data_IF_594089139672
#
_entry.id   IF_594089139672
#
_cell.length_a   1.000
_cell.length_b   1.000
_cell.length_c   1.000
_cell.angle_alpha   90.00
_cell.angle_beta   90.00
_cell.angle_gamma   90.00
#
_symmetry.space_group_name_H-M   'P 1'
#
loop_
_entity.id
_entity.type
_entity.pdbx_description
1 polymer ?
#
# COMPACT_ATOMS: atom_id res chain seq x y z
N UNK A 1 10.68 18.09 -13.70
CA UNK A 1 10.85 16.34 -12.69
C UNK A 1 10.45 14.97 -13.53
N UNK A 2 11.46 14.24 -13.33
CA UNK A 2 11.20 12.99 -13.90
C UNK A 2 9.42 12.50 -14.12
N UNK A 3 9.56 12.11 -14.93
CA UNK A 3 8.13 11.16 -15.47
C UNK A 3 8.63 9.83 -14.79
N UNK A 4 8.13 9.19 -14.00
CA UNK A 4 8.70 7.56 -13.87
C UNK A 4 7.93 6.65 -14.56
N UNK A 5 8.51 5.84 -15.13
CA UNK A 5 7.65 4.40 -15.67
C UNK A 5 7.96 3.89 -14.84
N UNK A 6 6.62 2.73 -14.70
CA UNK A 6 6.18 1.76 -14.03
C UNK A 6 6.94 0.40 -14.02
N UNK A 7 7.63 -0.01 -15.13
CA UNK A 7 8.08 -1.34 -15.13
C UNK A 7 10.09 -0.25 -14.74
N UNK A 8 10.12 0.55 -14.04
CA UNK A 8 11.73 1.03 -13.68
C UNK A 8 11.66 0.54 -12.28
N UNK A 9 10.12 0.78 -11.47
CA UNK A 9 10.15 0.75 -10.32
C UNK A 9 9.24 -0.31 -9.54
N UNK A 10 8.31 -1.19 -10.42
CA UNK A 10 7.70 -2.16 -10.05
C UNK A 10 8.13 -3.37 -10.50
N UNK A 11 8.20 -4.63 -10.16
CA UNK A 11 7.77 -6.05 -10.99
C UNK A 11 6.32 -6.27 -10.61
N UNK A 12 5.70 -7.11 -11.10
CA UNK A 12 4.23 -8.01 -10.91
C UNK A 12 4.85 -9.54 -11.13
N UNK A 13 3.48 -9.59 -10.50
CA UNK A 13 3.50 -11.26 -9.89
C UNK A 13 2.05 -11.65 -10.25
N UNK A 14 2.17 -13.04 -10.76
CA UNK A 14 1.08 -13.79 -10.96
C UNK A 14 0.54 -14.38 -9.40
N UNK A 15 -0.43 -14.31 -8.59
CA UNK A 15 -0.69 -14.59 -7.51
C UNK A 15 -2.28 -15.61 -7.95
N UNK A 16 -2.92 -16.34 -7.37
CA UNK A 16 -3.88 -17.07 -7.30
C UNK A 16 -4.67 -16.01 -7.02
N UNK A 17 -5.91 -16.16 -7.59
CA UNK A 17 -6.97 -14.89 -7.33
C UNK A 17 -7.88 -16.42 -6.16
N UNK A 18 -8.76 -14.82 -5.26
CA UNK A 18 -9.16 -15.37 -4.26
C UNK A 18 -10.10 -16.12 -4.71
N UNK A 19 -10.75 -17.21 -3.97
CA UNK A 19 -12.55 -17.87 -4.45
C UNK A 19 -13.24 -16.80 -4.16
N UNK A 20 -14.22 -17.33 -5.02
CA UNK A 20 -15.02 -15.50 -5.28
C UNK A 20 -14.80 -14.56 -5.86
N UNK A 21 -13.47 -14.46 -6.81
CA UNK A 21 -13.25 -13.10 -7.75
C UNK A 21 -12.60 -13.60 -9.25
N UNK A 22 -12.69 -12.92 -9.82
CA UNK A 22 -12.48 -13.19 -11.34
C UNK A 22 -11.18 -13.76 -11.60
N UNK A 23 -10.60 -14.95 -12.46
CA UNK A 23 -9.59 -15.39 -12.78
C UNK A 23 -8.25 -14.46 -13.34
N UNK A 24 -9.07 -13.32 -13.35
CA UNK A 24 -7.95 -11.74 -13.84
C UNK A 24 -7.49 -11.36 -12.43
N UNK A 25 -8.06 -11.60 -11.57
CA UNK A 25 -7.74 -10.84 -10.19
C UNK A 25 -6.24 -11.47 -9.77
N UNK A 26 -5.46 -11.87 -10.18
CA UNK A 26 -3.89 -12.68 -10.11
C UNK A 26 -2.84 -11.61 -10.00
N UNK A 27 -3.07 -10.32 -10.01
CA UNK A 27 -1.54 -9.56 -9.90
C UNK A 27 -1.45 -9.23 -8.55
N UNK A 28 -0.06 -8.84 -8.32
CA UNK A 28 0.13 -8.27 -7.25
C UNK A 28 1.42 -7.47 -7.58
N UNK A 29 1.40 -5.97 -7.12
CA UNK A 29 2.54 -5.21 -7.69
C UNK A 29 3.67 -5.05 -6.81
N UNK A 30 4.83 -4.92 -6.83
CA UNK A 30 5.92 -5.29 -5.64
C UNK A 30 6.53 -4.28 -6.23
N UNK A 31 7.55 -3.63 -5.66
CA UNK A 31 8.62 -3.07 -6.09
C UNK A 31 9.82 -3.77 -6.56
N UNK A 32 10.37 -3.30 -7.30
CA UNK A 32 11.72 -3.94 -8.07
C UNK A 32 12.84 -3.90 -7.12
N UNK A 33 13.59 -4.55 -6.45
CA UNK A 33 14.71 -5.31 -5.93
C UNK A 33 15.95 -4.20 -6.10
N UNK A 34 16.21 -4.32 -7.31
CA UNK A 34 17.43 -3.50 -7.88
C UNK A 34 16.85 -2.07 -7.96
N UNK A 35 16.04 -1.05 -7.79
CA UNK A 35 15.74 -0.41 -8.17
C UNK A 35 16.58 1.31 -7.06
N UNK A 36 17.30 1.92 -7.73
CA UNK A 36 18.36 2.65 -6.93
C UNK A 36 17.87 3.91 -6.90
N UNK A 37 16.36 4.46 -7.04
CA UNK A 37 15.76 5.48 -7.06
C UNK A 37 16.59 6.56 -5.89
N UNK A 38 16.40 7.87 -5.54
CA UNK A 38 16.69 8.79 -4.36
C UNK A 38 15.01 8.49 -3.60
N UNK A 39 15.15 7.58 -2.38
CA UNK A 39 14.19 7.63 -1.09
C UNK A 39 13.65 9.05 -1.21
N UNK A 40 14.17 9.89 -0.77
CA UNK A 40 14.04 11.54 -0.41
C UNK A 40 12.96 11.94 -1.66
N UNK A 41 12.92 11.55 -2.70
CA UNK A 41 12.16 12.46 -3.80
C UNK A 41 10.71 11.44 -3.22
N UNK A 42 10.52 10.17 -3.10
CA UNK A 42 8.95 9.82 -3.04
C UNK A 42 8.63 9.67 -1.43
N UNK A 43 9.26 10.41 -0.84
CA UNK A 43 8.62 10.10 0.90
C UNK A 43 8.45 11.59 1.43
N UNK A 44 7.11 11.70 1.52
CA UNK A 44 6.49 12.95 1.89
C UNK A 44 5.11 13.47 1.61
N UNK A 45 4.95 15.04 2.12
CA UNK A 45 3.48 14.92 1.40
C UNK A 45 3.63 15.43 0.10
N UNK A 46 2.69 15.55 -0.75
CA UNK A 46 2.24 15.48 -2.48
C UNK A 46 1.43 15.41 -2.94
N UNK A 47 1.25 15.60 -4.17
CA UNK A 47 -0.19 15.57 -5.50
C UNK A 47 0.90 14.62 -6.72
N UNK A 48 0.39 13.36 -7.21
CA UNK A 48 1.19 12.21 -7.69
C UNK A 48 -0.46 12.54 -8.77
N UNK A 49 0.28 11.73 -10.16
CA UNK A 49 -0.80 11.78 -11.22
C UNK A 49 -0.79 9.94 -11.95
N UNK A 50 -1.20 9.65 -12.17
CA UNK A 50 -1.70 8.08 -12.79
C UNK A 50 -2.00 7.94 -13.95
N UNK A 51 -1.15 7.15 -15.26
CA UNK A 51 -1.25 7.92 -16.33
C UNK A 51 -0.85 6.38 -16.73
N UNK A 52 -1.88 5.67 -18.36
CA UNK A 52 -2.07 4.60 -19.00
C UNK A 52 -2.13 5.17 -20.12
N UNK A 53 -0.65 4.48 -20.86
CA UNK A 53 -0.50 5.11 -22.54
C UNK A 53 0.06 6.78 -22.52
N UNK A 54 0.18 7.16 -21.15
CA UNK A 54 0.67 9.11 -21.31
C UNK A 54 -0.63 9.45 -20.80
N UNK A 55 -2.18 9.16 -20.79
CA UNK A 55 -3.52 9.66 -20.46
C UNK A 55 -3.67 9.46 -19.12
N UNK A 56 -3.71 10.71 -18.40
CA UNK A 56 -4.20 10.64 -17.12
C UNK A 56 -5.17 10.33 -16.61
N UNK A 57 -5.58 9.36 -15.65
CA UNK A 57 -6.70 8.27 -15.78
C UNK A 57 -6.78 8.67 -14.04
N UNK A 58 -5.82 9.22 -13.04
CA UNK A 58 -6.04 9.03 -11.73
C UNK A 58 -5.52 10.18 -10.88
N UNK A 59 -5.70 11.00 -10.00
CA UNK A 59 -5.03 11.81 -9.59
C UNK A 59 -5.03 11.76 -7.82
N UNK A 60 -4.43 11.75 -7.00
CA UNK A 60 -3.98 11.13 -5.62
C UNK A 60 -3.22 11.91 -5.25
N UNK A 61 -3.32 12.64 -3.81
CA UNK A 61 -2.74 12.97 -2.55
C UNK A 61 -1.93 12.09 -1.72
N UNK A 62 -0.57 12.35 -1.56
CA UNK A 62 0.14 11.34 -0.88
C UNK A 62 0.20 12.31 0.89
N UNK A 63 -0.10 12.02 1.93
CA UNK A 63 0.13 12.72 3.27
C UNK A 63 1.24 12.37 4.14
N UNK A 64 1.94 11.34 3.96
CA UNK A 64 2.97 10.45 4.52
C UNK A 64 1.96 9.40 5.60
N UNK A 65 2.91 9.17 6.82
CA UNK A 65 2.75 8.55 7.66
C UNK A 65 1.41 8.94 8.79
N UNK A 66 0.71 8.66 9.64
CA UNK A 66 -0.46 9.36 10.25
C UNK A 66 0.44 10.60 11.36
N UNK A 67 1.49 9.89 11.57
CA UNK A 67 2.34 11.00 12.76
C UNK A 67 3.70 11.54 12.37
N UNK A 68 3.85 10.63 11.30
CA UNK A 68 5.39 11.45 10.61
C UNK A 68 4.97 11.93 9.07
N UNK A 69 4.56 13.11 8.59
CA UNK A 69 4.08 13.33 7.29
C UNK A 69 5.12 13.27 6.34
N UNK A 70 6.68 13.12 6.31
CA UNK A 70 7.32 12.92 5.47
C UNK A 70 8.36 11.85 5.61
N UNK A 71 7.43 10.46 6.61
CA UNK A 71 7.95 9.34 6.29
C UNK A 71 6.82 8.40 5.57
N UNK A 72 7.50 7.19 5.34
CA UNK A 72 6.71 5.91 4.51
C UNK A 72 7.11 6.81 2.94
N UNK A 73 6.34 6.30 1.62
CA UNK A 73 6.54 6.31 0.19
C UNK A 73 5.54 6.56 -0.70
N UNK A 74 5.17 7.23 -1.15
CA UNK A 74 4.33 7.54 -2.65
C UNK A 74 4.16 5.84 -3.21
N UNK A 75 4.94 5.36 -3.11
CA UNK A 75 5.19 4.20 -3.84
C UNK A 75 4.10 3.24 -3.70
N UNK A 76 4.01 2.99 -1.85
CA UNK A 76 2.72 2.33 -1.45
C UNK A 76 1.64 2.49 -2.39
N UNK A 77 0.96 3.65 -2.69
CA UNK A 77 0.30 4.26 -3.26
C UNK A 77 0.34 3.80 -4.69
N UNK A 78 0.93 3.65 -5.49
CA UNK A 78 1.31 4.00 -7.00
C UNK A 78 1.00 2.32 -7.39
N UNK A 79 1.77 1.30 -6.31
CA UNK A 79 1.67 -0.34 -6.27
C UNK A 79 -0.08 -0.55 -6.69
N UNK A 80 -0.80 0.04 -5.71
CA UNK A 80 -2.40 -0.35 -5.44
C UNK A 80 -3.09 0.07 -6.55
N UNK A 81 -2.64 1.66 -7.29
CA UNK A 81 -3.13 2.02 -8.64
C UNK A 81 -2.93 1.00 -9.35
N UNK A 82 -1.60 0.21 -10.07
CA UNK A 82 -1.00 -0.62 -10.78
C UNK A 82 -2.28 -1.69 -11.18
N UNK A 83 -2.68 -2.32 -10.02
CA UNK A 83 -3.38 -3.83 -10.09
C UNK A 83 -4.72 -3.19 -9.36
N UNK A 84 -4.96 -2.72 -8.88
CA UNK A 84 -6.82 -2.21 -8.04
C UNK A 84 -7.41 -1.19 -9.48
N UNK A 85 -6.79 -0.56 -10.23
CA UNK A 85 -7.99 0.25 -10.80
C UNK A 85 -7.97 -0.14 -12.14
N UNK A 86 -7.55 -1.68 -12.60
CA UNK A 86 -7.61 -2.47 -13.51
C UNK A 86 -8.43 -3.65 -13.49
N UNK A 87 -8.64 -3.84 -11.66
CA UNK A 87 -9.14 -4.86 -11.05
C UNK A 87 -8.51 -6.25 -11.15
N UNK A 88 -7.21 -6.36 -11.26
CA UNK A 88 -6.25 -7.31 -11.48
C UNK A 88 -6.26 -7.83 -9.95
N UNK A 89 -6.26 -6.86 -8.78
CA UNK A 89 -5.86 -7.61 -7.64
C UNK A 89 -6.38 -8.58 -7.33
N UNK A 90 -5.52 -9.57 -6.05
CA UNK A 90 -6.68 -10.23 -5.50
C UNK A 90 -7.51 -10.12 -4.18
N UNK A 91 -7.15 -8.82 -3.93
CA UNK A 91 -7.48 -7.93 -2.84
C UNK A 91 -8.93 -6.51 -2.97
N UNK A 92 -9.88 -6.88 -4.66
CA UNK A 92 -10.32 -6.05 -4.71
C UNK A 92 -11.61 -6.38 -4.25
N UNK A 93 -12.37 -5.12 -3.51
CA UNK A 93 -13.18 -5.39 -2.66
C UNK A 93 -14.51 -3.97 -2.92
N UNK A 94 -15.70 -4.10 -2.60
CA UNK A 94 -16.62 -3.20 -2.84
C UNK A 94 -17.62 -3.02 -1.68
N UNK A 95 -17.77 -2.08 -1.68
CA UNK A 95 -18.95 -1.57 -0.34
C UNK A 95 -20.01 -1.65 -1.03
N UNK A 96 -21.35 -2.76 -0.36
CA UNK A 96 -22.41 -3.23 -0.76
C UNK A 96 -23.14 -2.56 -1.85
N UNK A 97 -22.88 -0.90 -1.36
CA UNK A 97 -23.83 -0.14 -2.26
C UNK A 97 -23.68 0.31 -3.56
N UNK A 98 -22.04 0.28 -3.71
CA UNK A 98 -21.07 0.30 -4.50
C UNK A 98 -21.12 -0.74 -5.38
N UNK A 99 -21.07 -1.97 -5.40
CA UNK A 99 -21.38 -3.07 -6.22
C UNK A 99 -22.73 -3.31 -6.39
N UNK A 100 -23.72 -2.91 -6.08
CA UNK A 100 -25.23 -3.00 -6.78
C UNK A 100 -25.13 -2.16 -7.75
N UNK A 101 -24.52 -0.80 -7.39
CA UNK A 101 -24.67 0.22 -8.82
C UNK A 101 -23.73 -0.48 -9.86
N UNK A 102 -22.60 -1.09 -9.74
CA UNK A 102 -22.06 -1.49 -10.39
C UNK A 102 -23.28 -2.68 -11.27
N UNK A 103 -23.90 -3.19 -10.66
CA UNK A 103 -24.39 -4.32 -11.54
C UNK A 103 -25.98 -3.69 -12.15
N UNK A 104 -25.86 -2.61 -11.65
CA UNK A 104 -27.30 -2.24 -11.93
C UNK A 104 -26.93 -1.33 -13.66
N UNK A 105 -25.59 -1.02 -12.99
CA UNK A 105 -25.29 0.54 -14.39
C UNK A 105 -24.38 0.34 -15.43
N UNK A 106 -23.46 -0.21 -15.13
CA UNK A 106 -22.51 -1.54 -15.93
C UNK A 106 -22.84 -2.12 -17.05
N UNK A 107 -21.98 -2.65 -17.87
CA UNK A 107 -22.57 -3.60 -19.13
C UNK A 107 -21.20 -4.11 -19.59
N UNK A 108 -20.31 -4.03 -19.47
CA UNK A 108 -18.81 -4.40 -19.59
C UNK A 108 -17.98 -5.42 -19.11
N UNK A 109 -16.72 -6.18 -19.49
CA UNK A 109 -16.52 -7.37 -19.19
C UNK A 109 -15.76 -7.19 -18.37
N UNK A 110 -15.33 -6.30 -17.45
CA UNK A 110 -14.79 -6.29 -15.61
C UNK A 110 -16.32 -6.46 -15.68
N UNK A 111 -17.23 -5.56 -15.03
CA UNK A 111 -18.34 -5.40 -14.55
C UNK A 111 -19.55 -7.17 -14.26
N UNK A 112 -19.01 -7.55 -15.80
CA UNK A 112 -19.75 -9.13 -16.11
C UNK A 112 -19.17 -9.76 -15.22
N UNK A 113 -17.84 -9.73 -15.36
CA UNK A 113 -16.89 -10.99 -14.43
C UNK A 113 -17.21 -10.66 -12.69
N UNK A 114 -17.73 -9.54 -12.76
CA UNK A 114 -17.78 -10.00 -11.64
C UNK A 114 -18.52 -10.01 -11.10
N UNK A 115 -20.23 -9.78 -12.01
CA UNK A 115 -21.37 -10.89 -11.65
C UNK A 115 -21.34 -12.05 -11.68
N UNK A 116 -20.58 -12.41 -12.65
CA UNK A 116 -20.85 -13.50 -12.94
C UNK A 116 -19.56 -14.49 -11.61
N UNK A 117 -19.11 -13.95 -10.57
CA UNK A 117 -18.71 -14.47 -9.33
C UNK A 117 -19.71 -14.76 -8.51
N UNK A 118 -21.02 -13.64 -8.31
CA UNK A 118 -21.77 -13.84 -7.90
C UNK A 118 -23.13 -14.84 -8.21
N UNK A 119 -23.58 -15.62 -6.77
CA UNK A 119 -24.46 -16.27 -7.07
C UNK A 119 -25.49 -16.25 -7.87
N UNK A 120 -26.42 -14.98 -7.90
CA UNK A 120 -27.66 -14.59 -8.45
C UNK A 120 -27.40 -13.72 -9.25
N UNK A 121 -25.29 -13.51 -9.84
CA UNK A 121 -25.33 -12.98 -10.85
C UNK A 121 -25.48 -11.18 -11.05
N UNK A 122 -26.57 -10.49 -12.08
CA UNK A 122 -26.61 -9.07 -11.61
C UNK A 122 -27.70 -8.88 -10.84
N UNK A 123 -28.46 -10.07 -10.39
CA UNK A 123 -29.38 -9.99 -9.40
C UNK A 123 -29.43 -8.60 -8.04
N UNK A 124 -29.23 -7.35 -7.86
CA UNK A 124 -29.21 -7.24 -6.69
C UNK A 124 -29.87 -6.77 -5.55
N UNK A 125 -31.45 -7.72 -5.62
CA UNK A 125 -31.86 -8.16 -4.27
C UNK A 125 -31.44 -9.33 -3.80
N UNK A 126 -30.74 -9.62 -4.43
CA UNK A 126 -30.09 -11.06 -4.62
C UNK A 126 -28.78 -11.53 -3.83
N UNK A 127 -28.26 -9.92 -3.73
CA UNK A 127 -26.55 -9.81 -3.17
C UNK A 127 -26.61 -10.42 -1.82
N UNK A 128 -25.50 -10.96 -1.59
CA UNK A 128 -25.63 -11.76 -0.43
C UNK A 128 -24.52 -10.67 0.03
N UNK A 129 -25.45 -11.28 1.62
CA UNK A 129 -23.90 -9.98 2.62
C UNK A 129 -23.08 -10.28 3.33
N UNK A 130 -22.16 -11.85 2.86
CA UNK A 130 -20.68 -11.78 2.88
C UNK A 130 -20.30 -12.75 1.60
N UNK A 131 -19.46 -12.17 0.74
CA UNK A 131 -19.05 -12.58 -0.49
C UNK A 131 -17.30 -12.09 -0.54
N UNK A 132 -16.64 -12.45 -1.43
CA UNK A 132 -15.01 -12.09 -1.30
C UNK A 132 -14.95 -10.70 -2.41
N UNK A 133 -15.86 -10.25 -2.83
CA UNK A 133 -15.82 -8.83 -3.43
C UNK A 133 -17.21 -8.24 -2.33
N UNK A 134 -17.14 -8.28 -1.76
CA UNK A 134 -18.38 -7.48 -0.49
C UNK A 134 -17.34 -6.91 0.72
N UNK A 135 -16.92 -5.87 1.07
CA UNK A 135 -16.31 -5.32 2.44
C UNK A 135 -17.31 -3.53 2.82
N UNK A 136 -17.16 -3.48 3.42
CA UNK A 136 -16.90 -2.11 4.27
C UNK A 136 -15.81 -1.82 5.05
N UNK A 137 -14.95 -0.80 5.19
CA UNK A 137 -15.40 0.27 3.60
C UNK A 137 -14.28 -1.20 2.21
N UNK A 138 -14.74 -0.68 0.86
CA UNK A 138 -14.32 -1.32 -0.24
C UNK A 138 -13.27 -0.94 -1.10
N UNK A 139 -12.37 -1.46 -1.21
CA UNK A 139 -11.09 -1.28 -2.09
C UNK A 139 -11.17 -0.57 -3.68
N UNK A 140 -12.30 -0.74 -4.56
CA UNK A 140 -12.80 -0.56 -5.77
C UNK A 140 -14.18 0.29 -5.61
N UNK A 141 -13.82 1.24 -6.41
CA UNK A 141 -14.85 2.12 -6.86
C UNK A 141 -15.82 1.87 -8.20
N UNK A 142 -16.98 2.50 -7.97
CA UNK A 142 -17.61 2.48 -9.46
C UNK A 142 -16.36 2.98 -10.67
N UNK A 143 -16.22 4.15 -10.63
CA UNK A 143 -15.23 4.53 -11.67
C UNK A 143 -13.75 4.09 -11.91
N UNK A 144 -13.30 2.94 -10.94
CA UNK A 144 -12.40 2.01 -11.73
C UNK A 144 -13.04 1.00 -12.34
N UNK A 145 -13.99 0.49 -11.73
CA UNK A 145 -15.20 -0.47 -12.94
C UNK A 145 -15.09 -0.01 -14.47
N UNK A 146 -15.37 1.02 -14.04
CA UNK A 146 -15.57 1.90 -15.61
C UNK A 146 -14.78 2.38 -16.52
N UNK A 147 -13.32 2.64 -15.59
CA UNK A 147 -12.26 2.35 -16.47
C UNK A 147 -11.79 0.78 -17.12
N UNK A 148 -11.65 -0.21 -15.88
CA UNK A 148 -11.37 -1.12 -16.34
C UNK A 148 -12.51 -1.96 -18.22
N UNK A 149 -13.86 -1.77 -17.91
CA UNK A 149 -14.74 -1.51 -18.73
C UNK A 149 -14.35 -1.23 -19.85
N UNK A 150 -13.92 0.40 -19.70
CA UNK A 150 -13.45 0.71 -20.97
C UNK A 150 -12.16 0.54 -21.79
N UNK A 151 -11.15 -0.27 -20.78
CA UNK A 151 -10.07 -0.86 -21.20
C UNK A 151 -10.17 -2.39 -20.76
N UNK A 152 -10.80 -3.31 -21.28
CA UNK A 152 -11.01 -4.23 -21.50
C UNK A 152 -9.80 -5.56 -21.65
N UNK A 153 -8.97 -5.25 -22.32
CA UNK A 153 -7.68 -5.48 -22.71
C UNK A 153 -6.80 -5.91 -21.69
N UNK A 154 -6.89 -4.45 -20.34
CA UNK A 154 -5.69 -5.01 -19.07
C UNK A 154 -6.25 -5.95 -18.57
N UNK A 155 -7.51 -6.74 -18.36
CA UNK A 155 -7.80 -7.71 -17.54
C UNK A 155 -6.96 -8.94 -18.18
N UNK A 156 -6.60 -9.28 -19.65
CA UNK A 156 -5.98 -10.46 -19.72
C UNK A 156 -4.46 -10.20 -20.00
N UNK A 157 -4.00 -8.85 -20.19
CA UNK A 157 -2.74 -8.27 -20.58
C UNK A 157 -1.69 -9.27 -20.14
N UNK A 158 -0.40 -9.65 -20.68
CA UNK A 158 0.59 -10.03 -19.85
C UNK A 158 1.13 -8.75 -19.15
N UNK A 159 1.88 -9.05 -17.80
CA UNK A 159 2.36 -8.77 -16.62
C UNK A 159 3.21 -7.33 -16.76
N UNK A 160 4.27 -8.24 -17.95
CA UNK A 160 5.29 -7.21 -18.33
C UNK A 160 5.20 -6.06 -19.26
N UNK A 161 4.08 -6.52 -20.23
CA UNK A 161 3.57 -5.71 -21.34
C UNK A 161 2.47 -4.75 -20.19
N UNK A 162 2.01 -4.92 -19.21
CA UNK A 162 1.33 -3.86 -18.41
C UNK A 162 2.20 -2.80 -17.82
N UNK A 163 3.47 -2.92 -17.49
CA UNK A 163 4.02 -2.59 -16.45
C UNK A 163 4.28 -1.23 -17.69
N UNK A 164 4.69 -1.55 -19.27
CA UNK A 164 5.36 -0.58 -20.41
C UNK A 164 4.25 0.49 -20.11
N UNK A 165 2.69 0.50 -19.67
CA UNK A 165 2.28 1.09 -20.50
C UNK A 165 1.63 2.46 -18.97
N UNK A 166 1.76 2.11 -17.71
CA UNK A 166 1.50 2.79 -16.70
C UNK A 166 2.68 4.10 -16.29
N UNK A 167 2.90 5.32 -16.30
CA UNK A 167 3.90 6.09 -15.92
C UNK A 167 2.87 6.52 -14.62
N UNK A 168 3.90 7.50 -13.84
CA UNK A 168 3.40 8.32 -12.67
C UNK A 168 4.45 10.10 -12.77
N UNK A 169 3.35 10.66 -12.42
CA UNK A 169 4.31 12.66 -11.73
C UNK A 169 4.03 12.74 -10.36
N UNK A 170 5.07 12.60 -9.68
CA UNK A 170 4.90 13.02 -8.47
C UNK A 170 5.43 14.24 -7.94
N UNK A 171 4.96 15.30 -7.31
CA UNK A 171 5.33 16.68 -7.03
C UNK A 171 5.16 16.96 -5.63
N UNK A 172 6.05 16.46 -5.11
CA UNK A 172 6.48 16.95 -3.82
C UNK A 172 6.30 18.12 -3.07
N UNK A 173 5.53 18.40 -2.02
CA UNK A 173 5.60 19.86 -1.17
C UNK A 173 6.70 19.91 -0.34
N UNK A 174 7.30 21.17 -0.56
CA UNK A 174 8.35 21.35 -0.22
C UNK A 174 9.64 20.99 1.40
N UNK A 175 10.14 20.20 1.76
CA UNK A 175 10.76 19.84 2.85
C UNK A 175 10.92 20.89 4.02
N UNK A 176 11.33 22.34 3.42
CA UNK A 176 11.56 23.37 4.09
C UNK A 176 10.19 23.61 5.51
N UNK A 177 9.33 23.03 4.65
CA UNK A 177 8.35 23.57 5.24
C UNK A 177 7.59 22.52 6.61
N UNK A 178 8.41 21.79 6.33
CA UNK A 178 8.11 20.54 8.28
C UNK A 178 7.91 21.62 9.26
N UNK A 179 8.62 23.01 9.38
CA UNK A 179 8.23 23.50 10.64
C UNK A 179 7.47 24.12 10.86
N UNK A 180 6.45 24.20 9.55
CA UNK A 180 5.05 24.82 9.69
C UNK A 180 4.18 24.13 9.94
N UNK A 181 4.11 22.65 10.07
CA UNK A 181 3.24 21.37 10.19
C UNK A 181 3.27 21.66 12.25
N UNK A 182 1.75 21.76 12.50
CA UNK A 182 0.96 21.87 13.81
C UNK A 182 1.79 20.44 14.34
N UNK A 183 3.10 19.92 14.62
CA UNK A 183 3.51 18.79 15.03
C UNK A 183 2.25 18.55 16.63
N UNK A 184 2.07 19.35 17.21
CA UNK A 184 1.08 18.97 18.56
C UNK A 184 -0.31 18.44 18.00
N UNK A 185 -0.32 18.35 16.63
CA UNK A 185 -1.65 18.12 16.19
C UNK A 185 -1.97 16.02 16.74
N UNK A 186 -2.79 15.90 17.29
CA UNK A 186 -2.77 14.22 17.18
C UNK A 186 -2.45 13.50 15.88
N UNK A 187 -2.97 14.03 14.63
CA UNK A 187 -2.45 13.43 13.44
C UNK A 187 -1.93 14.87 12.56
N UNK A 188 -0.59 14.79 12.84
CA UNK A 188 0.34 15.54 11.62
C UNK A 188 -0.22 15.31 10.39
N UNK A 189 -0.16 13.81 10.01
CA UNK A 189 -0.66 13.75 8.43
C UNK A 189 -2.15 14.20 8.09
N UNK A 190 -3.10 14.12 8.53
CA UNK A 190 -4.31 14.91 8.25
C UNK A 190 -4.34 16.72 8.10
N UNK A 191 -3.68 16.94 9.27
CA UNK A 191 -2.96 18.40 9.40
C UNK A 191 -2.80 18.66 7.50
N UNK A 192 -1.50 18.36 7.45
CA UNK A 192 -1.64 17.99 6.10
C UNK A 192 -2.44 17.90 4.83
N UNK A 193 -3.00 17.20 4.80
CA UNK A 193 -3.72 16.06 3.95
C UNK A 193 -4.81 17.79 4.07
N UNK A 194 -5.80 18.30 4.77
CA UNK A 194 -6.59 18.90 5.29
C UNK A 194 -6.37 20.45 4.65
N UNK A 195 -4.79 21.29 5.34
CA UNK A 195 -4.23 22.57 5.17
C UNK A 195 -3.52 22.60 3.56
N UNK A 196 -2.76 21.54 3.20
CA UNK A 196 -2.23 21.56 2.08
C UNK A 196 -2.65 21.70 0.79
N UNK A 197 -2.78 19.43 0.93
CA UNK A 197 -3.31 19.11 -0.38
C UNK A 197 -4.95 18.81 -0.83
N UNK A 198 -6.16 18.68 -0.26
CA UNK A 198 -6.90 18.21 -0.37
C UNK A 198 -7.63 19.81 -1.27
N UNK A 199 -7.29 20.67 -0.78
CA UNK A 199 -7.96 22.05 -1.62
C UNK A 199 -7.71 21.99 -3.25
N UNK A 200 -6.47 21.41 -3.48
CA UNK A 200 -5.79 21.14 -4.82
C UNK A 200 -6.04 20.48 -5.41
N UNK A 201 -5.75 18.97 -4.84
CA UNK A 201 -5.82 17.83 -5.03
C UNK A 201 -7.40 17.82 -5.57
N UNK A 202 -8.64 18.56 -5.31
CA UNK A 202 -10.03 18.45 -5.80
C UNK A 202 -10.04 19.57 -6.93
N UNK A 203 -8.93 20.64 -6.97
CA UNK A 203 -9.25 21.69 -8.06
C UNK A 203 -8.96 20.86 -8.76
N UNK A 204 -7.64 20.02 -9.17
CA UNK A 204 -6.96 19.65 -10.21
C UNK A 204 -8.41 18.12 -10.61
N UNK A 205 -8.86 17.94 -9.65
CA UNK A 205 -9.69 16.51 -10.72
C UNK A 205 -10.90 17.24 -11.26
N UNK A 206 -11.41 18.47 -10.81
CA UNK A 206 -12.43 19.26 -11.54
C UNK A 206 -12.33 19.44 -12.75
N UNK A 207 -10.56 20.19 -12.77
CA UNK A 207 -10.30 20.90 -13.69
C UNK A 207 -9.91 19.47 -14.96
N UNK A 208 -8.84 18.57 -14.73
CA UNK A 208 -8.45 17.55 -15.23
C UNK A 208 -9.36 16.79 -15.63
N UNK A 209 -10.67 16.24 -14.59
CA UNK A 209 -11.32 15.16 -15.02
C UNK A 209 -10.67 13.91 -14.95
N UNK A 210 -10.41 13.17 -14.38
CA UNK A 210 -9.32 11.88 -14.61
C UNK A 210 -10.77 10.78 -14.26
N UNK A 211 -10.83 10.28 -14.85
CA UNK A 211 -11.83 8.99 -14.80
C UNK A 211 -11.97 8.06 -13.34
N UNK A 212 -11.06 7.69 -13.21
CA UNK A 212 -11.01 6.77 -11.85
C UNK A 212 -11.49 7.84 -10.79
N UNK A 213 -11.10 9.09 -10.62
CA UNK A 213 -11.91 9.44 -9.23
C UNK A 213 -13.19 9.48 -9.31
N UNK A 214 -13.31 9.65 -8.02
CA UNK A 214 -14.61 9.79 -7.78
C UNK A 214 -16.12 10.55 -7.80
N UNK A 215 -14.96 12.02 -7.71
CA UNK A 215 -15.77 13.42 -8.19
C UNK A 215 -15.73 13.88 -9.52
N UNK A 216 -15.48 12.74 -10.55
CA UNK A 216 -15.79 12.76 -11.56
C UNK A 216 -17.09 11.99 -12.39
N UNK A 217 -17.69 12.89 -12.79
CA UNK A 217 -19.17 12.06 -13.66
C UNK A 217 -18.41 11.16 -14.24
N UNK A 218 -19.55 10.31 -14.70
CA UNK A 218 -19.49 9.42 -15.77
C UNK A 218 -20.00 10.23 -17.43
N UNK A 219 -19.43 9.93 -18.10
CA UNK A 219 -19.12 10.74 -19.46
C UNK A 219 -18.03 11.89 -19.72
N UNK A 220 -17.97 12.43 -18.36
CA UNK A 220 -16.86 13.75 -18.21
C UNK A 220 -16.05 13.89 -18.26
N UNK A 221 -15.32 12.62 -18.22
CA UNK A 221 -14.09 12.67 -18.55
C UNK A 221 -13.24 12.87 -19.45
N UNK A 222 -12.12 13.27 -18.99
CA UNK A 222 -10.79 13.82 -20.43
C UNK A 222 -9.84 12.64 -20.27
N UNK A 223 -9.28 12.47 -21.52
CA UNK A 223 -8.17 11.82 -21.86
C UNK A 223 -7.41 12.40 -22.86
N UNK A 224 -7.62 14.16 -23.06
CA UNK A 224 -6.58 14.12 -23.53
C UNK A 224 -5.18 14.81 -22.59
N UNK A 225 -4.77 14.81 -21.23
CA UNK A 225 -3.98 14.91 -20.50
C UNK A 225 -2.95 14.26 -20.20
N UNK A 226 -1.82 14.88 -20.52
CA UNK A 226 -0.28 14.26 -20.69
C UNK A 226 0.44 14.18 -19.03
N UNK A 227 1.43 13.85 -18.88
CA UNK A 227 2.01 13.63 -17.72
C UNK A 227 2.66 14.99 -17.41
N UNK A 228 3.39 15.77 -18.76
CA UNK A 228 4.01 17.30 -18.61
C UNK A 228 2.84 18.01 -18.37
N UNK A 229 1.63 18.09 -19.10
CA UNK A 229 0.83 19.32 -18.35
C UNK A 229 0.28 18.64 -17.21
N UNK A 230 -0.51 17.76 -16.67
CA UNK A 230 -0.46 17.43 -14.94
C UNK A 230 0.68 18.21 -14.59
N UNK A 231 2.21 17.79 -14.79
CA UNK A 231 3.31 18.03 -13.71
C UNK A 231 3.00 19.84 -13.21
N UNK A 232 3.15 20.47 -15.00
CA UNK A 232 2.94 21.87 -14.66
C UNK A 232 1.87 22.40 -14.00
N UNK A 233 0.37 22.34 -14.20
CA UNK A 233 -0.61 22.24 -13.46
C UNK A 233 -0.19 21.80 -11.65
N UNK A 234 0.19 20.54 -11.91
CA UNK A 234 0.92 20.66 -10.52
C UNK A 234 1.38 21.63 -9.34
N UNK A 235 2.73 21.91 -10.41
CA UNK A 235 3.48 22.73 -9.62
C UNK A 235 3.25 23.83 -9.75
N UNK A 236 2.04 24.48 -10.74
CA UNK A 236 1.39 26.05 -10.11
C UNK A 236 0.59 26.32 -9.19
N UNK A 237 -0.09 25.46 -9.59
CA UNK A 237 -1.18 25.39 -7.94
C UNK A 237 -0.04 25.01 -6.95
N UNK A 238 0.62 24.28 -6.75
CA UNK A 238 1.22 24.38 -5.42
C UNK A 238 2.61 25.50 -5.31
N UNK A 239 2.84 26.28 -5.79
CA UNK A 239 4.12 27.34 -5.78
C UNK A 239 2.99 28.50 -5.29
N UNK A 240 1.68 28.39 -5.94
CA UNK A 240 0.63 29.61 -5.81
C UNK A 240 0.21 29.39 -4.53
N UNK A 241 -0.27 27.92 -3.96
CA UNK A 241 -0.16 27.80 -2.61
C UNK A 241 0.05 27.86 -1.65
N UNK A 242 1.91 28.04 -1.84
CA UNK A 242 2.80 28.22 -1.37
C UNK A 242 2.98 29.73 -0.96
N UNK A 243 3.44 30.33 -2.13
CA UNK A 243 3.09 32.09 -1.83
C UNK A 243 1.97 32.55 -1.25
N UNK A 244 0.78 32.07 -1.48
CA UNK A 244 -0.19 32.62 -0.66
C UNK A 244 0.11 32.29 0.88
N UNK A 245 0.44 31.10 1.49
CA UNK A 245 0.93 30.29 2.33
C UNK A 245 1.73 31.19 3.27
N UNK A 246 2.42 32.00 2.63
CA UNK A 246 3.97 32.28 3.27
C UNK A 246 4.02 32.89 4.61
N UNK A 247 3.20 33.60 4.93
CA UNK A 247 3.41 34.28 6.42
C UNK A 247 2.07 34.09 7.15
N UNK A 248 1.77 32.89 6.64
CA UNK A 248 0.44 32.26 7.66
C UNK A 248 0.20 30.94 7.92
N UNK A 249 -0.49 30.24 8.49
CA UNK A 249 -1.30 28.53 8.51
C UNK A 249 -2.55 29.11 7.63
N UNK A 250 -2.45 28.42 6.08
CA UNK A 250 -3.54 28.09 5.41
C UNK A 250 -4.75 27.36 6.55
N UNK A 251 -6.11 28.12 5.78
CA UNK A 251 -7.13 27.65 6.52
C UNK A 251 -7.27 26.15 6.16
N UNK A 252 -8.07 25.04 7.18
CA UNK A 252 -8.08 23.91 6.84
C UNK A 252 -8.86 23.97 5.15
N UNK A 253 -8.98 22.67 4.37
CA UNK A 253 -10.29 22.77 3.74
C UNK A 253 -11.70 22.09 4.29
N UNK A 254 -12.32 22.46 3.40
CA UNK A 254 -13.79 22.34 4.04
C UNK A 254 -14.05 20.97 4.15
N UNK A 255 -15.18 20.76 5.60
CA UNK A 255 -15.56 19.19 5.71
C UNK A 255 -16.00 18.78 4.52
N UNK A 256 -16.76 19.30 3.63
CA UNK A 256 -17.41 18.87 2.31
C UNK A 256 -15.88 18.37 1.49
N UNK A 257 -14.73 18.93 1.53
CA UNK A 257 -13.61 18.17 0.96
C UNK A 257 -12.87 17.16 1.48
N UNK A 258 -12.71 17.13 2.60
CA UNK A 258 -12.33 16.35 3.25
C UNK A 258 -13.68 14.81 3.45
N UNK A 259 -14.85 15.03 3.46
CA UNK A 259 -15.48 13.41 2.87
C UNK A 259 -15.47 13.00 2.12
N UNK A 260 -14.83 13.92 0.70
CA UNK A 260 -15.06 13.10 -0.65
C UNK A 260 -13.51 12.63 -0.51
N UNK A 261 -12.52 13.14 0.23
CA UNK A 261 -11.20 12.15 0.03
C UNK A 261 -11.11 11.53 1.08
N UNK A 262 -11.85 11.01 2.08
CA UNK A 262 -11.78 9.71 2.68
C UNK A 262 -12.51 8.68 2.17
N UNK A 263 -13.42 8.86 1.08
CA UNK A 263 -13.87 8.05 0.02
C UNK A 263 -12.83 7.22 -0.40
N UNK A 264 -11.57 7.72 -0.79
CA UNK A 264 -10.64 7.61 -1.98
C UNK A 264 -9.73 6.91 -1.12
N UNK A 265 -9.62 7.27 0.16
CA UNK A 265 -8.32 7.16 0.97
C UNK A 265 -8.32 5.46 1.63
N UNK A 266 -9.07 4.74 1.32
CA UNK A 266 -8.90 3.45 2.18
C UNK A 266 -8.00 2.51 1.86
N UNK A 267 -7.81 2.56 3.65
CA UNK A 267 -6.62 1.46 4.22
C UNK A 267 -5.44 1.32 3.76
N UNK A 268 -4.40 1.89 4.60
CA UNK A 268 -3.15 1.77 4.14
C UNK A 268 -2.78 0.27 5.45
N UNK A 269 -3.71 -0.23 6.44
CA UNK A 269 -3.65 -0.53 7.72
C UNK A 269 -3.36 -2.26 6.92
N UNK A 270 -2.19 -2.89 6.76
CA UNK A 270 -2.11 -4.32 7.03
C UNK A 270 -2.69 -4.11 8.34
N UNK A 271 -4.09 -4.95 8.41
CA UNK A 271 -4.33 -5.33 10.00
C UNK A 271 -4.19 -5.06 10.59
N UNK A 272 -2.62 -5.52 11.10
CA UNK A 272 -1.78 -6.03 12.38
C UNK A 272 -0.52 -4.86 12.45
N UNK A 273 0.14 -4.65 11.08
CA UNK A 273 1.57 -4.12 10.61
C UNK A 273 1.56 -2.75 12.05
N UNK A 274 0.32 -1.89 12.20
CA UNK A 274 0.09 -0.71 12.93
C UNK A 274 -0.07 -1.52 14.34
N UNK A 275 -0.17 -2.64 14.88
CA UNK A 275 -0.20 -3.18 16.52
C UNK A 275 1.02 -2.95 17.25
N UNK A 276 2.47 -3.58 15.88
CA UNK A 276 3.38 -3.53 16.33
C UNK A 276 4.11 -2.47 16.21
N UNK A 277 3.81 -1.15 15.17
CA UNK A 277 4.14 0.00 15.62
C UNK A 277 3.75 0.95 16.84
N UNK A 278 2.38 0.63 17.46
CA UNK A 278 1.78 1.55 18.01
C UNK A 278 2.46 0.61 19.23
N UNK A 279 2.50 -0.51 19.87
CA UNK A 279 3.47 -0.86 20.60
C UNK A 279 5.36 -0.12 20.60
N UNK A 280 5.70 0.18 19.96
CA UNK A 280 7.21 0.82 19.97
C UNK A 280 6.78 1.91 21.19
N UNK A 281 8.35 2.27 21.83
CA UNK A 281 8.81 3.75 22.46
C UNK A 281 8.75 4.36 20.81
N UNK A 282 8.22 5.69 21.31
CA UNK A 282 8.06 6.52 20.28
C UNK A 282 9.74 6.97 19.50
N UNK A 283 10.83 6.79 20.28
CA UNK A 283 12.23 7.15 20.13
C UNK A 283 12.52 5.58 19.15
N UNK A 284 12.05 4.45 19.28
CA UNK A 284 12.40 3.04 18.38
C UNK A 284 11.31 3.13 17.16
N UNK A 285 10.07 3.85 17.00
CA UNK A 285 8.95 3.59 16.19
C UNK A 285 9.53 3.87 14.38
N UNK A 286 10.58 5.01 14.73
CA UNK A 286 10.66 5.37 13.25
C UNK A 286 11.43 4.00 12.62
N UNK A 287 12.61 2.99 13.07
CA UNK A 287 13.58 1.79 13.22
C UNK A 287 12.09 1.02 13.14
N UNK A 288 11.53 0.49 13.95
CA UNK A 288 10.11 -0.08 13.47
C UNK A 288 9.83 -0.23 12.36
N UNK A 289 9.35 0.81 11.83
CA UNK A 289 8.89 0.95 10.86
C UNK A 289 9.40 1.19 9.51
N UNK A 290 10.69 1.54 9.61
CA UNK A 290 11.32 1.06 8.29
C UNK A 290 11.79 -0.58 8.16
N UNK A 291 11.73 -0.77 9.76
CA UNK A 291 12.18 -2.39 9.66
C UNK A 291 11.04 -3.22 8.80
N UNK A 292 10.07 -3.03 9.25
CA UNK A 292 8.95 -3.56 8.59
C UNK A 292 8.36 -3.28 7.11
N UNK A 293 8.95 -2.27 6.92
CA UNK A 293 8.88 -2.14 5.39
C UNK A 293 9.92 -3.09 4.53
N UNK A 294 10.75 -3.20 5.01
CA UNK A 294 11.72 -3.87 4.12
C UNK A 294 12.01 -5.17 4.26
N UNK A 295 11.58 -5.58 5.74
CA UNK A 295 10.91 -6.77 5.79
C UNK A 295 9.63 -7.32 4.76
N UNK A 296 9.05 -6.51 4.23
CA UNK A 296 8.03 -6.98 3.51
C UNK A 296 8.89 -7.19 2.23
N UNK A 297 9.43 -6.41 1.78
CA UNK A 297 9.68 -6.02 0.65
C UNK A 297 11.31 -7.28 0.14
N UNK A 298 11.54 -7.72 1.04
CA UNK A 298 12.61 -9.01 1.06
C UNK A 298 12.28 -10.31 1.54
N UNK A 299 10.95 -10.50 1.98
CA UNK A 299 10.03 -11.90 2.49
C UNK A 299 10.13 -13.19 1.21
N UNK A 300 10.83 -13.68 1.42
CA UNK A 300 10.72 -14.67 0.50
C UNK A 300 9.19 -15.66 0.01
N UNK A 301 8.73 -16.13 -0.59
CA UNK A 301 8.12 -16.51 -1.34
C UNK A 301 7.61 -17.39 -0.72
N UNK A 302 7.83 -18.59 -0.14
CA UNK A 302 7.81 -19.42 0.85
C UNK A 302 7.05 -18.86 2.41
N UNK A 303 7.80 -17.50 2.69
CA UNK A 303 7.35 -17.44 3.59
C UNK A 303 6.03 -16.07 3.78
N UNK A 304 5.56 -15.51 4.84
CA UNK A 304 5.10 -14.52 5.28
C UNK A 304 5.50 -14.03 6.78
N UNK A 305 5.06 -12.90 6.98
CA UNK A 305 5.21 -11.63 8.07
C UNK A 305 4.24 -11.43 8.22
N UNK A 306 3.93 -11.38 9.74
CA UNK A 306 2.51 -10.76 10.40
C UNK A 306 2.53 -10.07 11.96
N UNK A 307 2.12 -9.67 12.49
CA UNK A 307 1.67 -9.52 13.49
C UNK A 307 0.30 -10.10 14.28
N UNK A 308 0.50 -10.56 15.81
CA UNK A 308 -0.45 -10.51 16.59
C UNK A 308 -1.25 -9.23 17.59
N UNK A 309 -2.31 -9.67 18.02
CA UNK A 309 -2.26 -8.83 18.72
C UNK A 309 -1.81 -8.19 20.25
N UNK A 310 -0.26 -8.67 20.21
CA UNK A 310 0.20 -8.66 20.88
C UNK A 310 1.28 -8.04 19.56
N UNK A 311 2.07 -7.00 20.05
CA UNK A 311 2.77 -5.72 19.20
C UNK A 311 4.16 -6.90 19.20
N UNK A 312 4.16 -7.66 18.11
CA UNK A 312 5.17 -8.63 17.61
C UNK A 312 5.06 -8.81 16.27
N UNK A 313 6.88 -8.83 15.83
CA UNK A 313 6.40 -9.13 14.05
C UNK A 313 6.76 -10.71 14.32
N UNK A 314 6.35 -11.72 13.33
CA UNK A 314 6.27 -12.73 13.22
C UNK A 314 6.65 -13.31 11.78
N UNK A 315 7.86 -14.05 11.47
CA UNK A 315 8.26 -14.76 10.36
C UNK A 315 7.92 -15.76 10.33
N UNK A 316 7.02 -16.54 9.44
CA UNK A 316 6.38 -17.59 9.46
C UNK A 316 6.50 -18.72 8.12
N UNK A 317 6.43 -19.60 8.42
CA UNK A 317 6.34 -20.31 6.82
C UNK A 317 4.68 -20.24 6.52
N UNK A 318 4.30 -20.15 5.14
CA UNK A 318 3.41 -20.47 4.55
C UNK A 318 2.01 -21.59 5.14
N UNK A 319 3.25 -22.78 4.43
CA UNK A 319 2.54 -23.91 4.86
C UNK A 319 3.10 -24.47 6.18
N UNK A 320 2.62 -25.06 6.90
CA UNK A 320 3.19 -25.77 8.29
C UNK A 320 3.59 -26.13 7.97
N UNK A 321 4.75 -26.84 9.00
CA UNK A 321 6.11 -28.04 8.61
C UNK A 321 5.92 -28.89 10.33
N UNK A 322 4.84 -29.98 9.84
CA UNK A 322 4.74 -30.67 11.50
C UNK A 322 3.47 -29.50 12.28
N UNK A 323 3.78 -29.31 13.65
CA UNK A 323 2.72 -28.40 13.95
C UNK A 323 3.67 -27.24 14.45
N UNK A 324 4.67 -27.25 13.62
CA UNK A 324 5.27 -25.37 13.81
C UNK A 324 4.88 -24.83 12.39
N UNK A 325 4.96 -23.37 12.16
CA UNK A 325 4.27 -22.46 11.41
C UNK A 325 5.52 -21.08 11.87
N UNK A 326 5.77 -20.88 12.87
CA UNK A 326 6.50 -19.67 13.59
C UNK A 326 7.79 -19.86 13.30
N UNK A 327 8.59 -19.38 13.11
CA UNK A 327 10.54 -19.38 12.86
C UNK A 327 10.87 -18.46 13.74
N UNK A 328 10.55 -17.36 13.75
CA UNK A 328 10.95 -16.20 15.00
C UNK A 328 9.80 -15.30 15.29
N UNK A 329 9.46 -14.55 16.32
CA UNK A 329 9.09 -13.54 16.89
C UNK A 329 10.03 -12.20 16.90
N UNK A 330 9.80 -10.94 16.85
CA UNK A 330 10.90 -10.08 17.07
C UNK A 330 9.39 -8.98 17.60
N UNK A 331 9.98 -8.11 18.86
CA UNK A 331 9.12 -7.17 19.62
C UNK A 331 9.39 -5.48 19.49
N UNK A 332 8.81 -4.72 19.86
CA UNK A 332 8.83 -3.93 19.08
C UNK A 332 10.28 -2.93 19.60
N UNK A 333 10.90 -3.89 21.24
CA UNK A 333 12.36 -3.09 21.53
C UNK A 333 12.83 -3.96 21.31
N UNK A 334 13.12 -4.59 19.76
CA UNK A 334 13.90 -5.24 19.03
C UNK A 334 14.49 -6.76 19.72
N UNK A 335 13.89 -7.08 21.11
CA UNK A 335 13.73 -8.11 21.35
C UNK A 335 13.46 -9.30 20.90
N UNK A 336 13.77 -10.48 20.01
CA UNK A 336 13.50 -11.88 19.64
C UNK A 336 13.23 -12.67 20.36
N UNK A 337 12.38 -13.86 19.85
CA UNK A 337 12.56 -15.66 19.81
C UNK A 337 12.71 -16.35 18.93
N UNK A 338 13.53 -17.40 18.97
CA UNK A 338 14.07 -18.02 17.76
C UNK A 338 14.07 -19.85 18.70
N UNK A 339 13.75 -20.95 17.43
CA UNK A 339 14.52 -22.09 18.15
C UNK A 339 15.69 -22.42 17.47
N UNK A 340 16.92 -21.36 16.84
CA UNK A 340 17.90 -21.39 16.35
C UNK A 340 18.94 -21.23 17.91
N UNK A 341 19.55 -22.15 17.68
CA UNK A 341 20.70 -22.50 18.74
C UNK A 341 21.35 -21.17 19.34
N UNK A 342 21.86 -20.74 20.62
CA UNK A 342 22.36 -19.57 21.13
C UNK A 342 23.65 -19.58 20.39
N UNK A 343 24.81 -20.20 19.91
CA UNK A 343 26.14 -20.49 19.21
C UNK A 343 25.70 -20.08 17.78
N UNK A 344 24.52 -20.04 17.15
CA UNK A 344 24.38 -19.94 15.63
C UNK A 344 23.58 -18.44 15.71
N UNK A 345 23.26 -17.92 16.62
CA UNK A 345 22.57 -16.57 16.68
C UNK A 345 23.72 -15.79 17.32
N UNK A 346 24.90 -15.68 17.80
CA UNK A 346 25.67 -15.49 18.16
C UNK A 346 26.62 -15.31 16.70
N UNK A 347 26.85 -16.52 16.06
CA UNK A 347 27.60 -16.73 14.65
C UNK A 347 27.48 -15.75 13.75
N UNK A 348 25.43 -15.17 13.62
CA UNK A 348 25.02 -14.27 12.91
C UNK A 348 25.09 -12.53 13.62
N UNK A 349 25.90 -12.44 14.36
CA UNK A 349 26.04 -11.54 14.93
C UNK A 349 24.81 -11.07 16.30
N UNK A 350 23.85 -12.05 16.06
CA UNK A 350 23.14 -11.60 17.38
C UNK A 350 23.72 -11.93 18.32
N UNK A 351 23.04 -10.73 19.15
CA UNK A 351 23.37 -10.95 21.14
C UNK A 351 22.01 -12.07 21.62
N UNK A 352 22.40 -13.22 21.89
CA UNK A 352 21.13 -14.65 22.31
C UNK A 352 21.61 -14.78 23.47
N UNK A 353 20.74 -15.48 24.26
CA UNK A 353 20.05 -15.64 25.71
C UNK A 353 18.79 -16.90 25.85
N UNK A 354 18.96 -17.87 26.40
CA UNK A 354 18.20 -18.61 26.43
C UNK A 354 16.60 -17.97 26.70
N UNK A 355 16.23 -18.38 26.01
CA UNK A 355 14.67 -17.41 26.42
C UNK A 355 13.63 -18.05 27.60
N UNK A 356 12.45 -17.85 27.60
CA UNK A 356 11.49 -18.04 28.71
C UNK A 356 10.38 -18.98 27.72
N UNK A 357 10.26 -18.83 26.22
CA UNK A 357 9.25 -19.22 25.63
C UNK A 357 9.23 -20.95 25.05
N UNK A 358 8.26 -21.55 25.19
CA UNK A 358 8.14 -22.98 25.40
C UNK A 358 8.37 -23.49 24.06
N UNK A 359 8.29 -22.70 23.24
CA UNK A 359 8.45 -23.22 21.65
C UNK A 359 10.11 -22.67 20.93
N UNK A 360 9.71 -21.07 21.28
CA UNK A 360 11.02 -20.53 20.68
C UNK A 360 12.03 -20.25 21.91
N UNK A 361 12.72 -20.88 22.60
CA UNK A 361 13.57 -21.41 23.94
C UNK A 361 14.56 -20.24 24.27
N UNK A 362 14.93 -19.69 22.40
CA UNK A 362 15.91 -18.53 22.90
C UNK A 362 14.64 -17.84 22.57
N UNK A 363 16.24 -16.33 23.05
CA UNK A 363 16.33 -15.12 22.47
C UNK A 363 17.25 -14.44 21.83
N UNK A 364 16.95 -13.43 21.57
CA UNK A 364 18.27 -12.88 20.79
C UNK A 364 17.64 -11.64 20.61
N UNK A 365 18.48 -10.40 20.30
CA UNK A 365 18.58 -9.46 20.16
C UNK A 365 18.92 -8.56 19.01
N UNK A 366 18.05 -8.27 17.88
CA UNK A 366 18.07 -7.13 17.23
C UNK A 366 18.78 -5.77 16.84
N UNK A 367 19.71 -5.34 16.73
CA UNK A 367 20.25 -3.96 16.72
C UNK A 367 20.22 -3.10 14.60
N UNK A 368 19.11 -2.56 14.56
CA UNK A 368 18.64 -1.60 13.53
C UNK A 368 19.98 -1.02 13.04
N UNK A 369 21.12 -0.66 13.66
CA UNK A 369 22.43 -0.11 13.28
C UNK A 369 23.21 -1.27 12.36
N UNK A 370 23.31 -2.60 12.84
CA UNK A 370 24.56 -3.18 12.87
C UNK A 370 23.16 -4.62 11.98
N UNK A 371 22.34 -5.11 11.81
CA UNK A 371 21.69 -6.46 11.36
C UNK A 371 20.46 -5.14 10.66
N UNK A 372 20.29 -6.29 9.21
CA UNK A 372 19.12 -5.77 8.30
C UNK A 372 18.29 -6.92 8.62
N UNK A 373 17.11 -6.66 7.52
CA UNK A 373 16.19 -7.77 6.72
C UNK A 373 16.84 -9.17 6.48
N UNK A 374 18.00 -8.90 5.75
CA UNK A 374 18.49 -10.87 5.65
C UNK A 374 18.88 -11.34 6.71
N UNK A 375 19.20 -10.99 7.94
CA UNK A 375 19.83 -11.35 8.46
C UNK A 375 18.75 -12.19 9.40
N UNK A 376 17.76 -11.17 9.35
CA UNK A 376 16.09 -12.06 9.85
C UNK A 376 15.96 -13.40 9.65
N UNK A 377 16.09 -13.29 8.11
CA UNK A 377 15.72 -14.36 6.85
C UNK A 377 16.71 -15.68 7.53
N UNK A 378 18.15 -15.67 7.25
CA UNK A 378 19.10 -16.14 7.46
C UNK A 378 18.76 -16.72 8.59
N UNK A 379 18.34 -16.05 10.12
CA UNK A 379 18.45 -16.63 11.32
C UNK A 379 16.91 -17.37 10.94
N UNK A 380 15.73 -17.43 10.66
CA UNK A 380 14.34 -17.87 10.20
C UNK A 380 15.31 -19.02 9.54
N UNK A 381 15.56 -19.30 8.50
CA UNK A 381 16.19 -20.57 7.84
C UNK A 381 17.19 -21.14 8.57
N UNK A 382 17.70 -20.78 9.14
CA UNK A 382 18.39 -21.46 10.56
C UNK A 382 17.75 -22.07 11.55
N UNK A 383 16.66 -22.01 11.96
CA UNK A 383 15.53 -22.15 12.79
C UNK A 383 14.41 -22.99 12.35
N UNK A 384 14.99 -22.73 10.86
CA UNK A 384 13.84 -24.25 10.04
C UNK A 384 15.01 -25.48 9.53
N UNK A 385 16.07 -25.01 9.61
CA UNK A 385 16.98 -26.29 9.37
C UNK A 385 16.81 -27.32 10.51
N UNK A 386 16.46 -26.43 12.06
CA UNK A 386 16.43 -26.85 13.10
C UNK A 386 15.16 -27.90 13.86
N UNK A 387 14.21 -27.17 13.07
CA UNK A 387 12.80 -27.69 13.25
C UNK A 387 13.26 -29.12 12.75
N UNK A 388 13.68 -29.13 11.35
CA UNK A 388 13.45 -30.57 10.60
C UNK A 388 14.41 -31.65 11.08
N UNK A 389 15.84 -30.59 11.78
CA UNK A 389 16.37 -31.90 12.49
C UNK A 389 15.71 -32.89 13.48
N UNK A 390 14.57 -32.00 14.30
CA UNK A 390 14.26 -32.42 15.48
C UNK A 390 12.87 -33.43 14.82
N UNK A 391 12.63 -33.25 13.84
CA UNK A 391 11.18 -34.58 12.83
C UNK A 391 11.87 -35.44 12.54
N UNK A 392 13.34 -35.30 12.32
CA UNK A 392 13.85 -36.85 12.03
C UNK A 392 14.76 -37.80 12.90
N UNK A 393 14.78 -37.03 13.68
CA UNK A 393 14.98 -37.73 15.36
C UNK A 393 13.80 -38.19 16.13
#
# INVERSE_FOLDING_TARGET
MPIYLAKNIFSLRYVDPKMGLPEFCNLQALPLPEWRGDQKQFNGPGLYGVFLDKRLFYIGLYAGKEKEPFAGSVLERWRKHITYHILRSPEIRFAPSILRKILETLNGAGSDALADCLPAKRDVAALPVEHALINAPGSCTLNKVRFADQNPDLLHQDKEALLERFSFVYVQWPREDLVRICTSAAKPSMWVKSHWLASMERELIRELRPICNSQTSPGTERSDVGPEEFEVMVQTKMESKFEACRDSVPAPASAADMEALAEDEESLTDPNSSLFIEGAADVDRPKVETLLEDLELACPSAWEIYSTNTPDIRIQTKKPIGRTRVLLTLRSNFWGDTEADIEMCNLLGFEAKVGNAPRLSNSFRFDPERHGPADLFVLAGVTLQRIFSRQSE
#
